data_IF_038487321892
#
_entry.id   IF_038487321892
#
_cell.length_a   1.000
_cell.length_b   1.000
_cell.length_c   1.000
_cell.angle_alpha   90.00
_cell.angle_beta   90.00
_cell.angle_gamma   90.00
#
_symmetry.space_group_name_H-M   'P 1'
#
loop_
_entity.id
_entity.type
_entity.pdbx_description
1 polymer ?
#
# COMPACT_ATOMS: atom_id res chain seq x y z
N UNK A 1 44.23 47.48 11.63
CA UNK A 1 43.65 46.28 12.30
C UNK A 1 42.59 46.26 11.17
N UNK A 2 42.99 45.38 9.97
CA UNK A 2 41.54 44.47 9.74
C UNK A 2 40.49 43.53 10.39
N UNK A 3 39.47 43.48 10.00
CA UNK A 3 38.32 43.32 11.21
C UNK A 3 38.15 41.54 9.77
N UNK A 4 38.47 40.69 10.79
CA UNK A 4 38.20 39.31 10.24
C UNK A 4 36.51 38.69 9.49
N UNK A 5 36.53 39.16 8.28
CA UNK A 5 34.81 39.00 8.24
C UNK A 5 34.70 37.35 8.38
N UNK A 6 34.06 36.82 9.46
CA UNK A 6 33.84 35.89 10.01
C UNK A 6 32.86 34.93 8.33
N UNK A 7 33.72 34.26 7.21
CA UNK A 7 33.19 33.66 6.49
C UNK A 7 32.22 32.37 6.76
N UNK A 8 30.56 32.52 7.40
CA UNK A 8 29.63 31.91 7.35
C UNK A 8 29.86 30.58 5.99
N UNK A 9 30.45 29.36 6.48
CA UNK A 9 30.17 28.23 5.66
C UNK A 9 28.85 28.19 4.97
N UNK A 10 28.46 27.53 4.27
CA UNK A 10 27.51 27.50 3.38
C UNK A 10 26.82 26.32 4.04
N UNK A 11 25.59 26.39 4.66
CA UNK A 11 25.34 25.55 5.50
C UNK A 11 24.66 24.30 4.47
N UNK A 12 24.82 23.12 4.46
CA UNK A 12 25.17 21.96 3.44
C UNK A 12 23.17 21.99 3.08
N UNK A 13 22.76 22.33 2.13
CA UNK A 13 20.87 21.88 2.22
C UNK A 13 20.95 20.50 2.33
N UNK A 14 20.63 19.78 3.43
CA UNK A 14 20.24 18.97 3.86
C UNK A 14 18.40 18.90 3.38
N UNK A 15 18.39 17.42 2.32
CA UNK A 15 17.11 17.46 1.84
C UNK A 15 16.03 17.50 3.22
N UNK A 16 15.30 17.64 2.89
CA UNK A 16 13.71 18.13 3.58
C UNK A 16 13.06 16.72 3.83
N UNK A 17 12.14 16.25 4.38
CA UNK A 17 11.63 15.12 4.63
C UNK A 17 10.45 14.90 3.27
N UNK A 18 9.75 15.91 2.97
CA UNK A 18 8.61 16.02 1.74
C UNK A 18 9.46 15.57 0.59
N UNK A 19 10.78 16.20 0.85
CA UNK A 19 11.71 16.02 -0.78
C UNK A 19 12.14 14.39 -0.96
N UNK A 20 12.23 13.48 -0.31
CA UNK A 20 12.22 11.91 -0.12
C UNK A 20 10.93 11.61 -0.22
N UNK A 21 10.21 12.21 -0.01
CA UNK A 21 8.36 11.62 -0.75
C UNK A 21 8.53 11.53 -2.27
N UNK A 22 8.76 12.47 -2.61
CA UNK A 22 8.85 13.24 -4.31
C UNK A 22 9.92 12.42 -4.98
N UNK A 23 10.68 12.52 -4.36
CA UNK A 23 12.26 11.79 -4.70
C UNK A 23 11.79 9.93 -4.99
N UNK A 24 11.59 9.64 -3.81
CA UNK A 24 11.25 8.12 -3.73
C UNK A 24 9.71 7.91 -4.86
N UNK A 25 8.57 8.71 -5.08
CA UNK A 25 7.29 8.59 -5.43
C UNK A 25 7.67 8.94 -7.68
N UNK A 26 8.53 9.74 -7.79
CA UNK A 26 9.36 9.80 -9.15
C UNK A 26 10.17 8.12 -9.69
N UNK A 27 10.94 8.17 -8.16
CA UNK A 27 11.75 6.86 -8.72
C UNK A 27 10.91 5.39 -9.03
N UNK A 28 9.88 5.43 -8.46
CA UNK A 28 9.01 3.90 -8.31
C UNK A 28 8.02 4.31 -9.60
N UNK A 29 7.66 5.69 -9.84
CA UNK A 29 6.91 6.03 -10.86
C UNK A 29 7.66 5.36 -12.25
N UNK A 30 9.06 6.06 -12.37
CA UNK A 30 9.71 5.85 -13.82
C UNK A 30 10.38 4.88 -13.90
N UNK A 31 10.43 3.49 -12.59
CA UNK A 31 10.76 2.55 -12.35
C UNK A 31 9.75 1.21 -13.07
N UNK A 32 8.91 1.84 -12.78
CA UNK A 32 7.08 1.74 -13.23
C UNK A 32 6.96 1.77 -14.32
N UNK A 33 7.12 2.64 -15.36
CA UNK A 33 6.95 3.22 -16.45
C UNK A 33 8.04 2.52 -17.11
N UNK A 34 8.96 2.43 -17.08
CA UNK A 34 10.28 1.44 -18.23
C UNK A 34 10.18 -0.27 -17.78
N UNK A 35 9.56 -0.66 -16.61
CA UNK A 35 9.13 -1.84 -16.41
C UNK A 35 8.18 -2.19 -17.48
N UNK A 36 6.94 -1.24 -18.04
CA UNK A 36 5.97 -1.51 -19.01
C UNK A 36 6.78 -1.40 -20.62
N UNK A 37 8.14 -1.33 -20.45
CA UNK A 37 8.42 -0.72 -22.22
C UNK A 37 9.36 -1.48 -22.23
N UNK A 38 9.99 -2.66 -21.23
CA UNK A 38 11.03 -3.11 -21.53
C UNK A 38 10.30 -4.64 -22.05
N UNK A 39 9.40 -5.56 -21.61
CA UNK A 39 8.57 -6.62 -21.85
C UNK A 39 8.15 -6.27 -23.12
N UNK A 40 7.65 -4.91 -23.92
CA UNK A 40 7.04 -5.14 -25.24
C UNK A 40 8.19 -4.59 -26.30
N UNK A 41 9.08 -4.35 -26.08
CA UNK A 41 10.83 -4.64 -26.98
C UNK A 41 11.17 -5.52 -26.67
N UNK A 42 11.18 -6.98 -25.96
CA UNK A 42 12.12 -7.98 -25.60
C UNK A 42 11.06 -9.04 -26.05
N UNK A 43 10.08 -9.01 -25.57
CA UNK A 43 9.06 -10.05 -26.11
C UNK A 43 9.57 -11.48 -25.50
N UNK A 44 10.25 -11.57 -24.53
CA UNK A 44 10.75 -12.38 -23.06
C UNK A 44 9.70 -12.91 -22.55
N UNK A 45 9.16 -14.40 -23.16
CA UNK A 45 8.79 -14.79 -22.74
C UNK A 45 9.15 -16.47 -21.83
N UNK A 46 8.26 -17.16 -21.05
CA UNK A 46 9.09 -18.68 -20.33
C UNK A 46 8.86 -19.72 -21.41
N UNK A 47 9.23 -20.56 -21.38
CA UNK A 47 9.73 -21.56 -22.44
C UNK A 47 8.94 -22.75 -21.55
N UNK A 48 8.82 -22.61 -20.30
CA UNK A 48 7.69 -23.63 -19.14
C UNK A 48 6.21 -24.07 -20.02
N UNK A 49 5.76 -25.16 -19.94
CA UNK A 49 4.91 -25.63 -20.21
C UNK A 49 3.34 -25.11 -18.97
N UNK A 50 4.31 -25.14 -17.61
CA UNK A 50 3.59 -24.64 -16.66
C UNK A 50 3.88 -23.22 -16.12
N UNK A 51 3.28 -22.47 -16.48
CA UNK A 51 3.41 -20.79 -16.04
C UNK A 51 2.07 -19.90 -16.64
N UNK A 52 2.11 -18.87 -16.08
CA UNK A 52 1.20 -17.96 -16.64
C UNK A 52 1.68 -16.94 -17.63
N UNK A 53 0.94 -16.98 -18.65
CA UNK A 53 1.28 -15.45 -19.99
C UNK A 53 0.83 -14.22 -18.80
N UNK A 54 1.40 -13.72 -19.04
CA UNK A 54 1.39 -11.89 -18.50
C UNK A 54 0.58 -11.25 -19.50
N UNK A 55 -0.31 -10.67 -18.86
CA UNK A 55 -1.47 -10.31 -19.97
C UNK A 55 -2.36 -10.73 -20.91
N UNK A 56 -2.39 -11.88 -20.92
CA UNK A 56 -2.86 -12.93 -21.67
C UNK A 56 -4.49 -12.05 -22.11
N UNK A 57 -4.33 -11.94 -23.75
CA UNK A 57 -5.94 -12.08 -23.94
C UNK A 57 -6.13 -10.57 -23.43
N UNK A 58 -5.12 -9.65 -23.19
CA UNK A 58 -5.28 -8.42 -22.84
C UNK A 58 -5.38 -7.71 -24.06
N UNK A 59 -5.86 -6.24 -24.47
CA UNK A 59 -5.88 -5.65 -25.76
C UNK A 59 -4.29 -4.38 -25.58
N UNK A 60 -3.35 -4.45 -26.72
CA UNK A 60 -2.53 -3.47 -26.30
C UNK A 60 -2.71 -2.23 -25.96
N UNK A 61 -3.78 -1.20 -26.21
CA UNK A 61 -3.69 0.10 -25.69
C UNK A 61 -4.40 -0.15 -24.40
N UNK A 62 -4.74 -1.21 -23.63
CA UNK A 62 -5.05 -1.82 -22.35
C UNK A 62 -3.85 -0.97 -21.68
N UNK A 63 -2.76 -2.34 -22.04
CA UNK A 63 -1.57 -2.08 -21.34
C UNK A 63 -0.95 -1.11 -21.65
N UNK A 64 -0.90 -0.42 -22.38
CA UNK A 64 -0.16 0.91 -22.46
C UNK A 64 -0.62 1.72 -21.31
N UNK A 65 -2.14 1.60 -21.50
CA UNK A 65 -3.00 2.73 -20.11
C UNK A 65 -2.28 1.62 -18.96
N UNK A 66 -2.40 1.15 -18.32
CA UNK A 66 -1.82 0.33 -17.51
C UNK A 66 -0.34 1.29 -17.40
N UNK A 67 0.46 0.84 -17.58
CA UNK A 67 2.07 1.08 -18.03
C UNK A 67 2.46 3.05 -17.97
N UNK A 68 0.98 3.67 -17.86
CA UNK A 68 1.11 4.98 -18.20
C UNK A 68 0.51 5.48 -17.18
N UNK A 69 -0.90 5.14 -16.65
CA UNK A 69 -1.66 5.86 -15.65
C UNK A 69 -1.31 5.29 -14.27
N UNK A 70 -0.53 4.08 -13.98
CA UNK A 70 -0.44 3.35 -12.91
C UNK A 70 1.11 4.63 -12.04
N UNK A 71 2.22 4.71 -12.98
CA UNK A 71 3.39 5.39 -12.64
C UNK A 71 2.75 7.28 -12.37
N UNK A 72 1.89 7.55 -12.83
CA UNK A 72 1.52 8.85 -12.69
C UNK A 72 0.64 8.71 -11.36
N UNK A 73 0.09 7.99 -11.18
CA UNK A 73 -0.98 7.93 -9.70
C UNK A 73 -0.04 7.77 -8.82
N UNK A 74 1.01 6.80 -8.99
CA UNK A 74 2.13 6.89 -7.67
C UNK A 74 3.39 7.91 -7.72
N UNK A 75 3.63 8.71 -8.33
CA UNK A 75 3.78 10.47 -8.77
C UNK A 75 3.26 11.43 -8.14
N UNK A 76 1.80 11.24 -8.56
CA UNK A 76 0.56 11.88 -8.08
C UNK A 76 0.21 11.74 -6.91
N UNK A 77 0.14 10.35 -5.88
CA UNK A 77 0.50 9.96 -4.54
C UNK A 77 1.03 9.93 -3.82
N UNK A 78 2.29 10.23 -4.15
CA UNK A 78 3.84 10.91 -3.45
C UNK A 78 3.44 12.21 -2.95
N UNK A 79 3.33 12.63 -4.72
CA UNK A 79 3.01 14.50 -4.06
C UNK A 79 2.03 14.91 -3.28
N UNK A 80 0.83 14.08 -2.88
CA UNK A 80 -0.71 14.37 -2.09
C UNK A 80 0.42 13.68 -0.80
N UNK A 81 1.27 13.18 -0.60
CA UNK A 81 1.72 13.00 0.89
C UNK A 81 2.91 13.63 0.83
N UNK A 82 3.82 14.14 0.29
CA UNK A 82 4.56 15.57 0.89
C UNK A 82 3.75 16.46 0.73
N UNK A 83 2.60 16.86 0.63
CA UNK A 83 1.72 18.25 1.21
C UNK A 83 1.79 17.62 2.41
N UNK A 84 1.43 16.37 2.83
CA UNK A 84 1.18 16.22 4.52
C UNK A 84 2.06 16.37 4.95
N UNK A 85 3.08 15.81 4.52
CA UNK A 85 4.92 15.86 5.82
C UNK A 85 4.80 17.17 5.67
N UNK A 86 4.99 18.37 4.62
CA UNK A 86 4.97 19.98 4.38
C UNK A 86 3.98 19.98 5.57
N UNK A 87 2.83 19.83 5.90
CA UNK A 87 2.13 20.16 6.80
C UNK A 87 2.55 19.71 8.25
N UNK A 88 3.40 18.69 8.85
CA UNK A 88 3.96 18.15 9.65
C UNK A 88 5.08 19.17 10.04
N UNK A 89 6.11 19.43 9.04
CA UNK A 89 7.52 20.52 8.89
C UNK A 89 6.95 22.10 9.56
N UNK A 90 5.99 22.58 9.42
CA UNK A 90 5.69 23.26 10.20
C UNK A 90 5.51 23.67 11.46
N UNK A 91 5.29 22.36 12.22
CA UNK A 91 6.01 22.55 13.65
C UNK A 91 7.02 22.49 13.99
N UNK A 92 7.37 23.06 15.34
CA UNK A 92 8.54 23.73 15.96
C UNK A 92 9.42 22.49 16.08
N UNK A 93 10.35 22.23 16.33
CA UNK A 93 11.69 21.52 16.84
C UNK A 93 11.02 20.82 17.44
N UNK A 94 11.26 19.41 17.62
CA UNK A 94 11.53 17.94 18.38
C UNK A 94 12.47 16.90 17.82
N UNK A 95 13.28 16.95 19.49
CA UNK A 95 14.45 15.63 19.14
C UNK A 95 13.71 14.50 19.42
N UNK A 96 13.73 14.20 18.21
CA UNK A 96 13.31 12.07 17.71
C UNK A 96 14.30 11.60 16.99
N UNK A 97 15.76 12.11 17.25
CA UNK A 97 16.88 11.25 16.87
C UNK A 97 16.76 9.92 17.75
N UNK A 98 17.43 8.99 16.44
CA UNK A 98 17.90 7.44 16.61
C UNK A 98 19.25 7.70 17.42
N UNK A 99 19.32 7.03 18.66
CA UNK A 99 20.46 6.38 19.33
C UNK A 99 20.75 5.78 19.90
N UNK A 100 21.80 5.13 19.80
CA UNK A 100 22.40 3.56 20.42
C UNK A 100 21.25 3.16 21.78
N UNK A 101 21.45 4.09 22.71
CA UNK A 101 20.45 3.89 23.51
C UNK A 101 19.00 3.38 23.53
N UNK A 102 18.30 4.22 22.38
CA UNK A 102 16.32 4.07 22.19
C UNK A 102 16.10 3.34 20.71
N UNK A 103 17.26 2.78 20.13
CA UNK A 103 16.55 2.06 18.99
C UNK A 103 16.44 0.98 19.13
N UNK A 104 16.89 0.31 19.95
CA UNK A 104 16.14 -1.38 20.42
C UNK A 104 14.91 -1.03 20.93
N UNK A 105 14.38 -0.08 21.46
CA UNK A 105 13.09 0.10 22.21
C UNK A 105 12.18 0.55 20.56
N UNK A 106 12.63 1.47 19.76
CA UNK A 106 12.30 2.32 18.78
C UNK A 106 11.87 0.87 17.76
N UNK A 107 12.61 0.20 17.74
CA UNK A 107 12.38 -1.13 16.53
C UNK A 107 11.30 -1.99 17.34
N UNK A 108 11.34 -2.07 18.49
CA UNK A 108 10.72 -3.40 19.40
C UNK A 108 9.29 -2.16 19.09
N UNK A 109 8.81 -0.79 19.27
CA UNK A 109 7.59 -0.13 19.03
C UNK A 109 7.08 -0.31 17.55
N UNK A 110 7.72 -0.03 17.04
CA UNK A 110 7.78 -0.64 15.21
C UNK A 110 7.62 -1.63 14.91
N UNK A 111 8.08 -2.77 15.30
CA UNK A 111 7.65 -4.13 15.37
C UNK A 111 6.58 -4.55 15.47
N UNK A 112 5.85 -3.69 16.92
CA UNK A 112 4.73 -4.31 17.49
C UNK A 112 3.33 -3.28 17.04
N UNK A 113 3.57 -2.25 15.62
CA UNK A 113 3.03 -1.94 14.91
C UNK A 113 2.81 -2.59 13.77
N UNK A 114 4.04 -3.41 13.04
CA UNK A 114 3.61 -3.64 11.70
C UNK A 114 3.21 -5.08 12.00
N UNK A 115 2.80 -5.45 13.31
CA UNK A 115 2.58 -6.95 14.18
C UNK A 115 1.35 -6.78 14.36
N UNK A 116 0.40 -5.64 14.65
CA UNK A 116 -0.67 -5.86 14.66
C UNK A 116 -0.82 -5.40 16.50
N UNK A 117 0.04 -6.06 17.21
CA UNK A 117 0.43 -6.51 18.55
C UNK A 117 -0.72 -5.41 19.21
N UNK A 118 -0.36 -4.10 19.01
CA UNK A 118 -1.50 -3.38 19.86
C UNK A 118 -3.08 -3.48 19.40
N UNK A 119 -3.17 -3.74 18.06
CA UNK A 119 -4.58 -3.87 17.89
C UNK A 119 -5.13 -5.33 18.39
N UNK A 120 -4.30 -6.45 18.84
CA UNK A 120 -4.74 -7.52 19.05
C UNK A 120 -5.52 -7.61 20.98
N UNK A 121 -5.41 -6.23 21.36
CA UNK A 121 -5.98 -6.01 22.44
C UNK A 121 -7.40 -5.97 22.61
N UNK A 122 -8.01 -5.94 21.61
CA UNK A 122 -9.50 -6.14 21.20
C UNK A 122 -9.24 -7.08 19.82
N UNK A 123 -9.29 -8.41 20.30
CA UNK A 123 -8.79 -9.80 19.68
C UNK A 123 -9.78 -9.66 18.10
N UNK A 124 -11.07 -9.55 18.49
CA UNK A 124 -11.88 -9.48 17.15
C UNK A 124 -11.51 -8.68 16.02
N UNK A 125 -10.89 -6.93 16.62
CA UNK A 125 -10.55 -6.38 16.05
C UNK A 125 -9.39 -5.87 15.45
N UNK A 126 -8.41 -6.58 15.96
CA UNK A 126 -6.63 -6.99 15.62
C UNK A 126 -6.89 -8.20 14.57
N UNK A 127 -7.17 -9.36 14.81
CA UNK A 127 -7.83 -10.29 13.84
C UNK A 127 -8.16 -9.91 12.32
N UNK A 128 -9.06 -9.09 12.50
CA UNK A 128 -10.08 -8.16 11.41
C UNK A 128 -8.96 -7.83 10.38
N UNK A 129 -8.30 -6.82 11.14
CA UNK A 129 -7.08 -6.15 10.80
C UNK A 129 -5.88 -6.73 9.79
N UNK A 130 -6.18 -7.94 10.66
CA UNK A 130 -4.67 -8.75 10.33
C UNK A 130 -4.56 -9.43 9.20
N UNK A 131 -6.14 -9.94 9.18
CA UNK A 131 -6.60 -9.86 7.60
C UNK A 131 -6.31 -9.42 6.81
N UNK A 132 -7.06 -8.41 7.00
CA UNK A 132 -6.85 -7.02 5.72
C UNK A 132 -5.16 -7.12 5.56
N UNK A 133 -4.66 -6.33 6.40
CA UNK A 133 -2.98 -6.06 5.80
C UNK A 133 -2.42 -7.03 5.64
N UNK A 134 -2.16 -8.07 6.49
CA UNK A 134 -1.62 -9.33 6.05
C UNK A 134 -1.75 -9.77 4.38
N UNK A 135 -2.87 -10.36 4.25
CA UNK A 135 -3.62 -10.11 2.90
C UNK A 135 -3.23 -9.44 1.88
N UNK A 136 -3.58 -8.50 2.20
CA UNK A 136 -3.12 -7.60 1.27
C UNK A 136 -1.43 -7.54 0.62
N UNK A 137 -0.72 -7.60 2.05
CA UNK A 137 0.80 -6.86 1.51
C UNK A 137 1.20 -8.37 0.98
N UNK A 138 0.56 -9.74 1.31
CA UNK A 138 0.70 -11.01 0.29
C UNK A 138 0.58 -10.65 -1.01
N UNK A 139 -0.76 -10.29 -1.13
CA UNK A 139 -1.26 -9.76 -2.82
C UNK A 139 -0.48 -8.93 -3.14
N UNK A 140 0.23 -7.79 -2.58
CA UNK A 140 0.87 -7.19 -3.14
C UNK A 140 2.45 -7.63 -3.55
N UNK A 141 2.73 -8.26 -2.33
CA UNK A 141 4.15 -9.20 -3.05
C UNK A 141 3.88 -10.03 -3.98
N UNK A 142 2.72 -10.73 -4.16
CA UNK A 142 2.03 -11.68 -5.56
C UNK A 142 2.52 -10.98 -6.69
N UNK A 143 1.65 -10.02 -7.14
CA UNK A 143 1.88 -9.00 -7.94
C UNK A 143 2.90 -8.39 -8.56
N UNK A 144 4.10 -7.81 -7.72
CA UNK A 144 5.59 -7.36 -7.90
C UNK A 144 6.15 -8.81 -7.93
N UNK A 145 5.74 -9.66 -7.40
CA UNK A 145 6.82 -10.79 -8.06
C UNK A 145 6.64 -10.89 -9.66
N UNK A 146 5.21 -11.37 -9.88
CA UNK A 146 4.65 -11.59 -11.07
C UNK A 146 5.44 -9.97 -12.16
N UNK A 147 5.48 -8.92 -11.97
CA UNK A 147 5.94 -7.84 -12.52
C UNK A 147 7.49 -7.98 -12.50
N UNK A 148 8.47 -8.28 -11.30
CA UNK A 148 9.81 -8.76 -11.69
C UNK A 148 9.97 -10.07 -12.44
N UNK A 149 9.42 -11.24 -12.65
CA UNK A 149 9.66 -12.16 -13.80
C UNK A 149 9.30 -11.86 -14.84
N UNK A 150 7.69 -11.09 -15.09
CA UNK A 150 7.36 -10.59 -16.59
C UNK A 150 8.71 -10.06 -17.10
N UNK A 151 9.38 -9.08 -16.49
CA UNK A 151 10.52 -8.21 -17.13
C UNK A 151 12.13 -8.94 -16.93
N UNK A 152 12.20 -10.21 -16.55
CA UNK A 152 13.34 -10.94 -16.62
C UNK A 152 13.38 -11.83 -18.02
N UNK A 153 15.11 -11.60 -18.69
CA UNK A 153 14.83 -13.23 -19.50
C UNK A 153 14.76 -13.81 -19.31
N UNK A 154 14.19 -14.86 -20.16
CA UNK A 154 14.18 -16.31 -20.29
C UNK A 154 14.58 -16.94 -19.22
N UNK A 155 15.94 -16.88 -19.02
CA UNK A 155 17.12 -17.47 -18.45
C UNK A 155 16.90 -17.05 -16.89
N UNK A 156 16.54 -16.45 -16.36
CA UNK A 156 16.17 -15.94 -15.22
C UNK A 156 14.61 -16.03 -14.63
N UNK A 157 14.05 -16.25 -15.58
CA UNK A 157 12.58 -16.18 -14.97
C UNK A 157 12.38 -17.12 -14.48
N UNK A 158 11.52 -17.07 -13.43
CA UNK A 158 11.82 -18.35 -12.02
C UNK A 158 10.20 -18.76 -11.67
N UNK A 159 8.90 -17.85 -12.17
CA UNK A 159 7.84 -18.44 -11.93
C UNK A 159 7.20 -19.35 -12.92
N UNK A 160 7.65 -20.53 -12.94
CA UNK A 160 7.25 -21.84 -13.37
C UNK A 160 7.25 -22.76 -12.78
N UNK A 161 5.99 -24.32 -13.07
CA UNK A 161 6.89 -25.78 -12.24
C UNK A 161 5.70 -25.63 -11.24
N UNK A 162 6.83 -25.74 -10.37
CA UNK A 162 6.38 -25.82 -8.96
C UNK A 162 6.25 -24.86 -7.94
N UNK A 163 6.79 -23.66 -8.70
CA UNK A 163 7.01 -22.48 -8.18
C UNK A 163 6.09 -21.50 -8.45
N UNK A 164 5.49 -21.82 -9.76
CA UNK A 164 4.06 -20.80 -10.25
C UNK A 164 2.83 -21.59 -9.18
N UNK A 165 2.99 -23.10 -9.04
CA UNK A 165 1.86 -23.93 -8.93
C UNK A 165 1.08 -23.17 -6.68
N UNK A 166 3.38 -23.32 -6.29
CA UNK A 166 2.72 -22.38 -4.74
C UNK A 166 2.73 -20.91 -5.23
N UNK A 167 3.25 -20.01 -5.87
CA UNK A 167 2.54 -19.08 -6.26
C UNK A 167 0.96 -18.55 -5.99
N UNK A 168 0.54 -19.55 -7.00
CA UNK A 168 -1.01 -19.27 -7.52
C UNK A 168 -1.60 -20.03 -6.21
N UNK A 169 -1.47 -20.70 -5.06
CA UNK A 169 -1.75 -21.57 -3.98
C UNK A 169 -1.89 -19.88 -3.07
N UNK A 170 -0.99 -19.54 -2.94
CA UNK A 170 -0.21 -18.48 -1.88
C UNK A 170 -1.39 -16.81 -2.06
N UNK A 171 -1.69 -17.30 -3.76
CA UNK A 171 -2.08 -16.03 -3.90
C UNK A 171 -3.71 -15.79 -3.75
N UNK A 172 -4.37 -17.28 -4.09
CA UNK A 172 -5.79 -17.34 -3.35
C UNK A 172 -6.16 -17.66 -2.00
N UNK A 173 -5.12 -18.35 -1.37
CA UNK A 173 -5.30 -18.05 -0.11
C UNK A 173 -5.26 -16.65 0.72
N UNK A 174 -4.28 -16.09 0.35
CA UNK A 174 -4.25 -14.41 0.81
C UNK A 174 -5.08 -13.58 0.33
N UNK A 175 -5.86 -14.14 -1.07
CA UNK A 175 -7.16 -13.04 -1.31
C UNK A 175 -8.34 -13.55 -0.74
N UNK A 176 -8.37 -14.99 -0.45
CA UNK A 176 -9.51 -15.34 0.86
C UNK A 176 -9.25 -14.48 2.29
N UNK A 177 -8.44 -14.35 2.69
CA UNK A 177 -7.80 -14.24 4.00
C UNK A 177 -8.03 -12.53 4.26
N UNK A 178 -7.69 -11.89 3.00
CA UNK A 178 -8.19 -10.47 2.41
C UNK A 178 -9.64 -10.30 2.72
N UNK A 179 -10.22 -10.48 1.68
CA UNK A 179 -11.73 -10.19 1.13
C UNK A 179 -12.06 -10.61 2.51
N UNK A 180 -12.19 -12.12 3.28
CA UNK A 180 -12.83 -11.93 4.54
C UNK A 180 -12.39 -11.33 5.44
N UNK A 181 -11.66 -10.34 5.47
CA UNK A 181 -11.35 -9.40 6.75
C UNK A 181 -11.99 -8.33 6.48
N UNK A 182 -11.89 -8.05 4.88
CA UNK A 182 -12.93 -6.57 4.88
C UNK A 182 -14.18 -7.15 4.76
N UNK A 183 -14.93 -8.15 4.22
CA UNK A 183 -16.44 -8.25 4.52
C UNK A 183 -16.41 -8.05 5.77
N UNK A 184 -15.53 -9.30 6.72
CA UNK A 184 -15.78 -8.84 8.48
C UNK A 184 -15.64 -7.63 8.82
N UNK A 185 -14.93 -6.88 8.41
CA UNK A 185 -14.98 -4.96 8.55
C UNK A 185 -16.33 -4.52 7.94
N UNK A 186 -16.62 -4.47 6.94
CA UNK A 186 -18.10 -4.39 6.75
C UNK A 186 -18.73 -4.63 7.60
N UNK A 187 -19.31 -5.61 8.14
CA UNK A 187 -19.99 -6.50 9.09
C UNK A 187 -20.15 -5.66 9.89
N UNK A 188 -19.12 -5.55 10.74
CA UNK A 188 -18.41 -4.78 12.16
C UNK A 188 -19.00 -3.58 12.31
N UNK A 189 -19.11 -2.99 11.26
CA UNK A 189 -19.37 -1.23 10.90
C UNK A 189 -20.05 -1.09 10.86
N UNK A 190 -21.39 -1.88 9.96
CA UNK A 190 -22.59 -1.53 9.42
C UNK A 190 -23.70 -2.50 9.71
N UNK A 191 -23.48 -3.56 10.30
CA UNK A 191 -24.21 -4.28 10.99
C UNK A 191 -24.58 -4.65 12.22
N UNK A 192 -23.28 -5.04 13.19
CA UNK A 192 -22.59 -5.28 14.34
C UNK A 192 -22.92 -4.11 15.23
N UNK A 193 -22.13 -2.67 14.53
CA UNK A 193 -22.07 -1.32 15.20
C UNK A 193 -21.72 -1.08 16.62
N UNK A 194 -20.93 -1.62 17.24
CA UNK A 194 -20.53 -1.41 18.46
C UNK A 194 -20.40 0.17 18.56
N UNK A 195 -20.62 0.41 20.19
CA UNK A 195 -20.35 2.03 20.21
C UNK A 195 -19.55 2.86 19.54
N UNK A 196 -18.18 2.54 19.82
CA UNK A 196 -17.13 2.93 19.36
C UNK A 196 -17.10 3.04 18.18
N UNK A 197 -17.32 2.42 17.28
CA UNK A 197 -17.26 2.70 15.95
C UNK A 197 -18.62 3.10 15.67
N UNK A 198 -19.69 3.37 15.81
CA UNK A 198 -20.84 3.88 15.22
C UNK A 198 -20.72 5.39 15.05
N UNK A 199 -20.20 5.72 16.95
CA UNK A 199 -19.86 7.52 16.84
C UNK A 199 -19.06 7.79 16.06
N UNK A 200 -18.44 6.68 15.11
CA UNK A 200 -17.12 7.35 15.24
C UNK A 200 -16.88 7.26 13.21
N UNK A 201 -18.32 6.75 12.60
CA UNK A 201 -18.39 6.50 11.01
C UNK A 201 -18.66 7.45 9.92
N UNK A 202 -17.76 7.13 9.24
CA UNK A 202 -17.83 8.90 8.23
C UNK A 202 -18.40 8.14 6.92
N UNK A 203 -18.81 8.33 6.09
CA UNK A 203 -19.32 8.33 4.57
C UNK A 203 -18.12 7.67 3.82
N UNK A 204 -16.77 8.27 3.74
CA UNK A 204 -15.75 7.98 3.59
C UNK A 204 -15.26 6.48 4.07
N UNK A 205 -15.33 6.29 5.04
CA UNK A 205 -15.58 4.35 5.24
C UNK A 205 -16.11 3.77 4.77
N UNK A 206 -17.34 3.55 3.78
CA UNK A 206 -17.76 3.14 3.33
C UNK A 206 -17.11 3.09 2.06
N UNK A 207 -16.32 3.84 1.51
CA UNK A 207 -15.77 4.26 -0.42
C UNK A 207 -14.71 3.42 0.15
N UNK A 208 -14.03 3.39 1.38
CA UNK A 208 -12.47 2.63 1.22
C UNK A 208 -13.15 1.49 1.56
N UNK A 209 -13.81 0.49 2.20
CA UNK A 209 -14.00 -0.35 2.56
C UNK A 209 -15.52 -0.91 1.21
N UNK A 210 -15.37 -0.36 0.31
CA UNK A 210 -16.36 -0.65 -1.18
C UNK A 210 -14.98 -1.06 -1.77
N UNK A 211 -14.14 -0.34 -2.11
CA UNK A 211 -12.86 -0.74 -3.08
C UNK A 211 -11.71 -1.61 -2.15
N UNK A 212 -11.89 -1.77 -1.59
CA UNK A 212 -10.97 -2.51 -1.11
C UNK A 212 -11.81 -3.88 -1.02
N UNK A 213 -13.24 -3.93 -1.30
CA UNK A 213 -13.60 -5.53 -1.28
C UNK A 213 -14.13 -5.43 -2.76
N UNK A 214 -14.25 -4.30 -3.38
CA UNK A 214 -14.26 -4.25 -5.23
C UNK A 214 -12.77 -5.24 -5.30
N UNK A 215 -11.51 -4.84 -5.04
CA UNK A 215 -10.12 -4.98 -5.39
C UNK A 215 -10.41 -6.55 -5.39
N UNK A 216 -10.38 -6.89 -4.49
CA UNK A 216 -10.44 -8.47 -4.13
C UNK A 216 -10.95 -9.47 -4.79
N UNK A 217 -12.49 -9.35 -4.80
CA UNK A 217 -13.26 -10.02 -5.71
C UNK A 217 -13.31 -10.05 -6.93
N UNK A 218 -12.54 -8.69 -7.43
CA UNK A 218 -12.19 -8.60 -9.00
C UNK A 218 -10.78 -9.23 -9.43
N UNK A 219 -10.37 -10.00 -8.31
CA UNK A 219 -9.23 -10.31 -8.77
C UNK A 219 -9.43 -11.58 -8.73
N UNK A 220 -10.25 -12.32 -8.03
CA UNK A 220 -10.98 -13.31 -8.09
C UNK A 220 -11.48 -13.63 -9.40
N UNK A 221 -12.23 -12.92 -10.05
CA UNK A 221 -13.21 -12.61 -10.93
C UNK A 221 -12.17 -12.49 -12.43
N UNK A 222 -11.15 -11.90 -12.59
CA UNK A 222 -9.96 -11.90 -13.16
C UNK A 222 -9.32 -13.07 -13.89
N UNK A 223 -8.96 -13.49 -12.46
CA UNK A 223 -8.50 -15.21 -12.49
C UNK A 223 -9.36 -16.47 -12.95
N UNK A 224 -10.59 -16.36 -12.63
CA UNK A 224 -12.07 -17.62 -13.01
C UNK A 224 -11.58 -16.90 -14.73
N UNK A 225 -11.87 -16.13 -15.03
CA UNK A 225 -12.02 -15.94 -16.06
C UNK A 225 -10.83 -16.29 -17.42
N UNK A 226 -9.92 -16.00 -16.77
CA UNK A 226 -8.84 -16.34 -17.58
C UNK A 226 -8.73 -17.63 -17.37
N UNK A 227 -8.99 -18.48 -16.44
CA UNK A 227 -8.41 -19.99 -16.30
C UNK A 227 -9.75 -20.66 -17.39
N UNK A 228 -10.64 -20.04 -16.92
CA UNK A 228 -11.83 -20.68 -17.83
C UNK A 228 -11.64 -20.14 -19.35
N UNK A 229 -11.45 -19.08 -19.84
CA UNK A 229 -10.76 -18.88 -21.13
C UNK A 229 -9.43 -19.51 -21.54
N UNK A 230 -8.96 -19.82 -21.27
CA UNK A 230 -7.64 -21.02 -21.41
C UNK A 230 -8.02 -22.41 -21.48
N UNK A 231 -9.02 -22.64 -20.60
CA UNK A 231 -9.36 -24.25 -20.70
C UNK A 231 -10.20 -24.01 -22.25
N UNK A 232 -11.04 -23.15 -22.68
CA UNK A 232 -12.20 -22.89 -23.60
C UNK A 232 -10.84 -22.84 -25.32
N UNK A 233 -10.22 -22.37 -24.75
CA UNK A 233 -8.63 -22.52 -26.16
C UNK A 233 -8.62 -23.53 -26.40
N UNK A 234 -8.48 -25.08 -25.19
CA UNK A 234 -7.87 -25.94 -25.16
C UNK A 234 -6.70 -26.25 -24.65
N UNK A 235 -5.92 -25.20 -24.29
CA UNK A 235 -5.08 -25.41 -23.26
C UNK A 235 -4.90 -26.28 -21.87
N UNK A 236 -3.48 -27.04 -22.01
CA UNK A 236 -3.31 -27.89 -20.57
C UNK A 236 -3.21 -26.83 -19.50
N UNK A 237 -4.25 -26.51 -18.76
CA UNK A 237 -4.21 -25.68 -17.53
C UNK A 237 -4.55 -26.56 -15.89
N UNK A 238 -4.12 -27.55 -16.18
CA UNK A 238 -4.20 -28.57 -14.74
C UNK A 238 -3.37 -27.97 -13.59
N UNK A 239 -2.34 -27.13 -14.09
CA UNK A 239 -1.67 -26.75 -12.93
C UNK A 239 -2.41 -25.79 -12.45
N UNK A 240 -3.29 -24.81 -12.65
CA UNK A 240 -4.35 -23.83 -12.26
C UNK A 240 -5.15 -24.37 -10.99
N UNK A 241 -4.86 -25.86 -11.28
CA UNK A 241 -5.90 -26.32 -9.97
C UNK A 241 -5.06 -26.07 -8.75
N UNK A 242 -4.13 -25.22 -8.43
CA UNK A 242 -3.31 -24.74 -7.83
C UNK A 242 -4.14 -23.16 -7.36
N UNK A 243 -4.58 -22.69 -7.71
CA UNK A 243 -5.85 -21.76 -7.86
C UNK A 243 -6.78 -22.27 -7.18
N UNK A 244 -6.67 -22.71 -5.73
CA UNK A 244 -7.97 -23.22 -5.40
C UNK A 244 -9.28 -22.34 -4.72
N UNK A 245 -9.25 -21.21 -5.53
CA UNK A 245 -10.54 -20.58 -5.59
C UNK A 245 -11.10 -20.20 -7.19
N UNK A 246 -9.76 -19.73 -7.68
CA UNK A 246 -9.81 -19.22 -8.59
C UNK A 246 -10.22 -20.64 -9.97
N UNK A 247 -9.83 -21.59 -9.64
CA UNK A 247 -10.32 -23.01 -10.69
C UNK A 247 -11.72 -23.15 -10.64
N UNK A 248 -12.48 -23.65 -9.47
CA UNK A 248 -13.69 -24.49 -9.56
C UNK A 248 -14.43 -23.11 -9.61
N UNK A 249 -13.98 -22.17 -9.23
CA UNK A 249 -15.28 -20.47 -9.55
C UNK A 249 -15.21 -20.79 -11.48
N UNK A 250 -13.63 -20.73 -12.22
CA UNK A 250 -14.05 -21.27 -13.55
C UNK A 250 -14.59 -22.10 -14.04
N UNK A 251 -14.90 -23.25 -13.28
CA UNK A 251 -15.86 -24.57 -13.72
C UNK A 251 -16.87 -23.72 -14.18
N UNK A 252 -17.74 -22.97 -13.12
CA UNK A 252 -19.06 -22.37 -13.08
C UNK A 252 -19.11 -21.88 -14.50
N UNK A 253 -18.36 -21.33 -15.69
CA UNK A 253 -18.47 -20.87 -16.64
C UNK A 253 -18.02 -21.51 -18.00
N UNK A 254 -17.68 -23.10 -17.53
CA UNK A 254 -16.93 -23.49 -18.55
C UNK A 254 -17.76 -23.91 -19.90
N UNK A 255 -18.77 -23.51 -19.82
CA UNK A 255 -20.17 -23.92 -20.65
C UNK A 255 -20.29 -22.45 -21.99
N UNK A 256 -19.32 -21.98 -21.69
CA UNK A 256 -19.74 -20.23 -22.65
C UNK A 256 -18.27 -20.29 -23.69
N UNK A 257 -18.80 -19.49 -24.95
CA UNK A 257 -18.14 -19.50 -25.65
C UNK A 257 -16.41 -18.94 -25.51
N UNK A 258 -15.33 -19.28 -26.35
CA UNK A 258 -14.46 -18.28 -26.09
C UNK A 258 -14.32 -16.50 -25.94
N UNK A 259 -14.84 -16.16 -26.89
CA UNK A 259 -14.61 -14.83 -27.50
C UNK A 259 -15.80 -14.14 -25.74
N UNK A 260 -16.85 -14.87 -25.09
CA UNK A 260 -17.58 -14.29 -23.79
C UNK A 260 -16.43 -14.15 -22.74
N UNK A 261 -15.78 -15.63 -22.65
CA UNK A 261 -14.88 -15.36 -21.78
C UNK A 261 -13.57 -14.41 -21.50
N UNK A 262 -13.01 -14.32 -23.04
CA UNK A 262 -12.42 -13.47 -22.85
C UNK A 262 -12.68 -11.79 -22.81
N UNK A 263 -14.29 -11.71 -23.55
CA UNK A 263 -14.87 -11.06 -22.96
C UNK A 263 -15.40 -10.28 -21.41
N UNK A 264 -15.25 -10.81 -20.90
CA UNK A 264 -15.47 -10.77 -18.76
C UNK A 264 -14.21 -10.67 -18.95
N UNK A 265 -12.76 -11.97 -18.56
CA UNK A 265 -11.54 -11.63 -18.62
C UNK A 265 -11.12 -10.56 -18.57
N UNK A 266 -11.63 -9.12 -19.97
CA UNK A 266 -10.89 -8.13 -19.99
C UNK A 266 -11.90 -7.07 -19.04
N UNK A 267 -13.11 -7.49 -19.28
CA UNK A 267 -14.04 -6.84 -18.23
C UNK A 267 -13.58 -6.67 -16.58
N UNK A 268 -13.49 -7.94 -16.43
CA UNK A 268 -13.07 -8.37 -15.09
C UNK A 268 -11.90 -7.67 -14.31
N UNK A 269 -10.65 -7.46 -15.60
CA UNK A 269 -9.23 -7.34 -14.95
C UNK A 269 -9.54 -5.67 -15.49
N UNK A 270 -10.09 -5.02 -16.47
CA UNK A 270 -10.52 -3.31 -16.38
C UNK A 270 -10.70 -2.76 -15.15
N UNK A 271 -11.89 -3.63 -14.32
CA UNK A 271 -12.17 -3.01 -13.19
C UNK A 271 -11.16 -3.46 -11.93
N UNK A 272 -10.61 -4.72 -12.30
CA UNK A 272 -9.47 -4.66 -11.22
C UNK A 272 -8.93 -3.23 -10.77
N UNK A 273 -8.49 -2.74 -12.46
CA UNK A 273 -7.10 -2.06 -12.36
C UNK A 273 -7.67 -0.57 -12.15
N UNK A 274 -9.12 0.05 -12.64
CA UNK A 274 -10.17 0.68 -11.96
C UNK A 274 -9.86 1.09 -10.44
N UNK A 275 -10.29 -0.33 -10.20
CA UNK A 275 -10.30 -0.50 -8.56
C UNK A 275 -9.35 -0.07 -7.88
N UNK A 276 -7.64 -0.56 -8.09
CA UNK A 276 -6.44 -0.54 -7.63
C UNK A 276 -6.33 1.06 -8.18
N UNK A 277 -6.65 1.23 -9.16
CA UNK A 277 -6.16 3.38 -9.57
C UNK A 277 -6.98 3.89 -8.10
N UNK A 278 -8.26 3.87 -7.91
CA UNK A 278 -9.20 4.29 -6.93
C UNK A 278 -8.23 4.09 -5.85
N UNK A 279 -7.75 2.87 -5.30
CA UNK A 279 -6.81 2.58 -4.10
C UNK A 279 -6.06 3.82 -3.83
N UNK A 280 -5.19 3.63 -4.79
CA UNK A 280 -3.86 4.53 -4.92
C UNK A 280 -4.49 5.57 -4.68
N UNK A 281 -5.71 6.76 -5.27
CA UNK A 281 -5.80 7.88 -5.52
C UNK A 281 -6.17 8.46 -3.84
N UNK A 282 -7.38 7.27 -3.19
CA UNK A 282 -7.61 7.28 -1.72
C UNK A 282 -6.37 7.31 -0.71
N UNK A 283 -5.45 6.06 -0.76
CA UNK A 283 -4.11 5.99 0.14
C UNK A 283 -3.64 7.25 0.48
N UNK A 284 -3.33 8.28 -0.46
CA UNK A 284 -2.71 9.27 0.33
C UNK A 284 -3.55 10.46 0.81
N UNK A 285 -4.95 10.54 0.51
CA UNK A 285 -5.90 11.78 0.60
C UNK A 285 -6.61 11.29 2.23
N UNK A 286 -7.29 9.93 2.14
CA UNK A 286 -8.01 9.24 3.35
C UNK A 286 -7.26 9.10 4.80
N UNK A 287 -7.86 7.96 5.50
CA UNK A 287 -7.87 7.82 6.49
C UNK A 287 -6.44 6.94 6.42
N UNK A 288 -6.62 5.62 5.31
CA UNK A 288 -5.87 4.77 4.78
C UNK A 288 -4.22 4.90 4.92
N UNK A 289 -3.77 6.19 4.75
CA UNK A 289 -2.04 6.91 5.10
C UNK A 289 -1.76 6.44 6.13
N UNK A 290 -2.45 5.87 7.54
CA UNK A 290 -2.11 5.21 8.69
C UNK A 290 -1.40 4.04 8.57
N UNK A 291 -1.33 3.38 7.57
CA UNK A 291 -0.53 2.36 7.11
C UNK A 291 0.93 2.51 7.28
N UNK A 292 1.24 4.19 6.64
CA UNK A 292 2.64 4.39 6.83
C UNK A 292 2.81 4.93 8.24
N UNK A 293 1.96 5.46 8.19
CA UNK A 293 1.34 7.14 9.75
C UNK A 293 1.85 6.33 10.95
N UNK A 294 1.26 4.83 10.99
CA UNK A 294 1.05 4.43 12.56
C UNK A 294 2.67 4.06 12.62
N UNK A 295 3.07 2.77 12.23
CA UNK A 295 4.06 2.04 12.57
C UNK A 295 5.24 3.07 12.75
N UNK A 296 5.30 4.33 11.89
CA UNK A 296 6.16 5.62 11.80
C UNK A 296 5.88 6.10 13.01
N UNK A 297 4.75 6.42 13.90
CA UNK A 297 4.46 6.85 14.81
C UNK A 297 4.74 5.84 16.35
N UNK A 298 4.49 4.71 16.23
CA UNK A 298 5.29 3.95 16.92
C UNK A 298 6.44 4.09 17.32
N UNK A 299 7.52 3.81 16.07
CA UNK A 299 8.75 4.39 16.42
C UNK A 299 8.94 5.15 16.84
N UNK A 300 8.32 6.45 16.81
CA UNK A 300 8.49 7.85 16.93
C UNK A 300 8.21 8.09 18.54
N UNK A 301 7.74 7.44 18.95
CA UNK A 301 6.81 7.29 19.98
C UNK A 301 7.77 8.09 21.50
N UNK A 302 9.20 7.13 21.29
CA UNK A 302 9.90 7.53 22.44
C UNK A 302 9.88 9.33 23.12
N UNK A 303 10.14 9.28 24.08
CA UNK A 303 10.22 10.90 24.61
C UNK A 303 11.07 11.04 25.78
N UNK A 304 11.94 12.04 25.66
CA UNK A 304 13.01 12.27 26.61
C UNK A 304 12.04 12.96 27.38
N UNK A 305 10.93 13.71 27.59
CA UNK A 305 9.35 13.95 28.95
C UNK A 305 8.75 12.67 28.52
N UNK A 306 8.28 12.64 30.63
CA UNK A 306 7.27 11.82 30.29
C UNK A 306 5.62 12.33 29.49
N UNK A 307 4.91 11.40 29.68
CA UNK A 307 3.79 12.06 28.84
C UNK A 307 2.98 12.76 30.31
N UNK A 308 2.44 13.71 29.81
CA UNK A 308 1.76 14.71 30.68
C UNK A 308 3.02 15.70 31.87
N UNK A 309 4.07 15.92 31.62
CA UNK A 309 4.69 16.63 32.37
C UNK A 309 4.58 17.71 31.60
N UNK A 310 4.18 18.89 31.95
CA UNK A 310 4.38 19.93 31.69
C UNK A 310 5.92 20.60 31.14
N UNK A 311 5.98 21.68 30.33
CA UNK A 311 7.32 22.23 30.08
C UNK A 311 7.28 23.43 31.61
N UNK A 312 8.32 23.83 31.57
CA UNK A 312 8.25 24.48 33.13
C UNK A 312 7.79 26.35 32.09
N UNK A 313 6.98 26.65 33.27
CA UNK A 313 6.75 28.28 32.90
C UNK A 313 7.74 29.11 32.48
N UNK A 314 8.26 30.07 31.97
CA UNK A 314 9.16 31.05 32.13
C UNK A 314 8.67 31.51 33.37
N UNK A 315 9.71 32.48 34.29
CA UNK A 315 9.22 33.40 35.17
C UNK A 315 8.22 34.47 34.63
N UNK A 316 7.33 34.48 34.89
CA UNK A 316 6.00 35.18 34.47
C UNK A 316 5.93 36.50 35.29
N UNK A 317 6.71 36.96 36.06
CA UNK A 317 7.45 38.08 36.73
C UNK A 317 8.36 38.98 35.90
N UNK A 318 9.21 38.33 34.79
CA UNK A 318 10.47 38.92 34.01
C UNK A 318 9.79 38.94 32.63
N UNK A 319 8.34 38.05 31.69
CA UNK A 319 8.30 37.51 30.40
C UNK A 319 6.66 38.20 30.27
N UNK A 320 6.93 39.23 29.41
CA UNK A 320 5.75 40.01 28.67
C UNK A 320 5.05 38.87 27.52
N UNK A 321 4.83 37.61 27.61
CA UNK A 321 4.19 36.65 26.84
C UNK A 321 3.13 37.18 26.24
N UNK A 322 3.41 37.25 24.54
CA UNK A 322 2.27 37.92 23.86
C UNK A 322 0.96 36.66 23.32
N UNK A 323 1.21 35.21 23.73
CA UNK A 323 0.27 34.26 24.19
C UNK A 323 0.60 33.04 25.02
N UNK A 324 -0.14 32.58 25.34
CA UNK A 324 -0.15 31.30 26.39
C UNK A 324 -0.38 30.31 25.78
N UNK A 325 0.04 29.00 26.03
CA UNK A 325 -0.26 27.86 25.10
C UNK A 325 -0.10 28.02 23.36
N UNK A 326 -1.17 27.06 23.07
CA UNK A 326 -1.31 26.63 21.61
C UNK A 326 -2.23 26.83 21.08
N UNK A 327 -1.82 28.44 20.61
CA UNK A 327 -3.05 29.44 20.05
C UNK A 327 -2.78 29.23 18.34
N UNK A 328 -1.78 28.48 18.00
CA UNK A 328 -1.38 28.43 16.64
C UNK A 328 -1.05 27.10 16.12
N UNK A 329 -0.94 26.48 15.19
CA UNK A 329 -0.53 25.27 14.36
C UNK A 329 1.25 25.34 14.46
N UNK A 330 1.60 26.31 14.09
CA UNK A 330 3.22 26.23 14.52
C UNK A 330 4.00 26.62 15.99
N UNK A 331 2.61 26.59 16.94
CA UNK A 331 3.12 26.13 18.36
C UNK A 331 3.14 24.68 18.80
N UNK A 332 2.47 23.70 18.08
CA UNK A 332 2.75 22.46 17.99
C UNK A 332 3.63 21.89 17.46
N UNK A 333 4.86 20.91 18.38
CA UNK A 333 5.94 20.28 17.60
C UNK A 333 5.49 19.53 16.37
N UNK A 334 6.38 19.23 15.24
CA UNK A 334 6.00 18.89 14.02
C UNK A 334 5.96 16.97 14.82
N UNK A 335 6.34 16.51 15.39
CA UNK A 335 6.07 15.23 16.21
C UNK A 335 4.16 15.18 17.04
N UNK A 336 3.91 16.48 17.13
CA UNK A 336 2.59 16.76 17.94
C UNK A 336 1.51 16.50 16.68
N UNK A 337 2.11 17.44 15.38
CA UNK A 337 1.64 17.43 14.07
C UNK A 337 1.04 16.10 13.27
N UNK A 338 2.07 14.87 13.47
CA UNK A 338 2.41 13.77 13.22
C UNK A 338 1.60 13.02 13.93
N UNK A 339 0.91 13.10 14.88
CA UNK A 339 0.44 12.45 16.42
C UNK A 339 -1.18 12.04 16.14
#
# INVERSE_FOLDING_TARGET
>A
MHGDAATKSPASKRLKPYQLSIILGCGIGVFTLVSGIVPTITGWESDSPVHRVVFGGIPGPLKLAFYTVIPMMLIWGSLRFADRIRNWERGAPDNRRTTPKNVKRRLADFRAGVYMRTLLRDSAAGLMHSMIYFGFLVLLGVTTVLEIDHQMPPALKFLHGDVYRGYALVGDVAGVVFTAGVVWAILRRYVQKPYRIRIKSKPEHAWILGVLLAIGVSGFGTEMFRIAAEQAAGKNVDYERWSVVGWPLAQTVNGFSLDTLQLWHQGWWVFHVITFIAFLALLPITMLRHIFTSPLNMYLRDRERPKGAMRAMPNLAETSLESFGVNAVENFTWKQLLD
#
